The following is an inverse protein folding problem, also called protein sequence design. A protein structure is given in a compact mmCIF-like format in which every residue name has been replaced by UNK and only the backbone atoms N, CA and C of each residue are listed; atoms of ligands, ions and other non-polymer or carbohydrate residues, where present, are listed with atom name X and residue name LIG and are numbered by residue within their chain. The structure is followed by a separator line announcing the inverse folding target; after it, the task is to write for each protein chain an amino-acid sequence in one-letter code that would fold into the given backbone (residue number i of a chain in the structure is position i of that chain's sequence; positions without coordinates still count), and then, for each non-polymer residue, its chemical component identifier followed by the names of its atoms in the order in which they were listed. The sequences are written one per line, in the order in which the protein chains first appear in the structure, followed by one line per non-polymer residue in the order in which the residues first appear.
data_IF_716356181661
#
_entry.id   IF_716356181661
#
_cell.length_a   1.000
_cell.length_b   1.000
_cell.length_c   1.000
_cell.angle_alpha   90.00
_cell.angle_beta   90.00
_cell.angle_gamma   90.00
#
_symmetry.space_group_name_H-M   'P 1'
#
loop_
_entity.id
_entity.type
_entity.pdbx_description
1 polymer ?
#
# COMPACT_ATOMS: atom_id res chain seq x y z
N UNK A 1 8.59 0.57 -5.61
CA UNK A 1 10.10 0.13 -6.26
C UNK A 1 11.17 0.05 -4.81
N UNK A 2 12.46 -0.35 -5.03
CA UNK A 2 13.34 -0.04 -3.95
C UNK A 2 14.32 0.64 -4.91
N UNK A 3 15.01 1.62 -4.26
CA UNK A 3 15.88 2.57 -4.98
C UNK A 3 17.56 2.44 -4.85
N UNK A 4 18.28 2.60 -5.51
CA UNK A 4 19.74 2.10 -5.38
C UNK A 4 19.89 3.06 -4.16
N UNK A 5 19.41 3.59 -3.00
CA UNK A 5 19.89 3.88 -1.95
C UNK A 5 19.26 3.81 -0.46
N UNK A 6 18.75 2.71 -0.96
CA UNK A 6 18.08 1.66 0.13
C UNK A 6 16.17 2.29 0.59
N UNK A 7 15.85 3.06 -0.14
CA UNK A 7 14.44 3.35 0.54
C UNK A 7 13.76 2.74 -0.75
N UNK A 8 12.59 3.17 -0.04
CA UNK A 8 11.49 2.36 -1.36
C UNK A 8 10.12 3.77 -1.10
N UNK A 9 9.51 3.46 -1.98
CA UNK A 9 8.75 4.69 -2.33
C UNK A 9 7.90 3.83 -3.85
N UNK A 10 6.41 4.43 -3.64
CA UNK A 10 5.77 3.72 -4.94
C UNK A 10 5.10 5.01 -5.79
N UNK A 11 6.29 5.94 -6.00
CA UNK A 11 5.53 7.31 -6.57
C UNK A 11 5.12 7.20 -7.96
N UNK A 12 6.02 6.51 -8.50
CA UNK A 12 5.78 6.24 -9.74
C UNK A 12 4.84 5.87 -10.29
N UNK A 13 4.80 4.35 -10.09
CA UNK A 13 3.55 3.32 -9.91
C UNK A 13 1.95 4.16 -9.61
N UNK A 14 1.94 4.70 -8.51
CA UNK A 14 0.51 5.49 -7.82
C UNK A 14 0.53 6.66 -8.95
N UNK A 15 1.74 7.78 -9.51
CA UNK A 15 1.49 8.55 -10.58
C UNK A 15 1.18 7.75 -12.15
N UNK A 16 1.43 6.61 -12.49
CA UNK A 16 0.87 6.27 -13.72
C UNK A 16 -0.60 5.42 -13.05
N UNK A 17 -0.54 4.88 -12.37
CA UNK A 17 -2.53 4.71 -12.10
C UNK A 17 -3.22 5.82 -12.33
N UNK A 18 -2.81 6.73 -11.84
CA UNK A 18 -3.83 8.25 -11.34
C UNK A 18 -3.42 8.97 -12.92
N UNK A 19 -2.82 8.65 -13.63
CA UNK A 19 -2.62 9.59 -15.39
C UNK A 19 -3.26 8.49 -15.99
N UNK A 20 -3.28 6.90 -15.29
CA UNK A 20 -4.53 6.32 -16.63
C UNK A 20 -5.65 6.21 -16.56
N UNK A 21 -6.31 6.83 -14.99
CA UNK A 21 -7.58 7.06 -14.64
C UNK A 21 -8.13 8.26 -15.18
N UNK A 22 -7.02 9.34 -15.67
CA UNK A 22 -7.54 10.62 -16.80
C UNK A 22 -7.69 10.19 -17.78
N UNK A 23 -6.65 9.69 -18.58
CA UNK A 23 -6.70 9.45 -19.95
C UNK A 23 -8.38 8.78 -20.10
N UNK A 24 -9.10 7.54 -18.75
CA UNK A 24 -9.76 7.13 -19.16
C UNK A 24 -10.74 8.08 -19.34
N UNK A 25 -10.94 9.04 -17.69
CA UNK A 25 -11.78 10.08 -17.83
C UNK A 25 -12.17 11.02 -19.18
N UNK A 26 -11.12 11.09 -19.62
CA UNK A 26 -10.59 11.90 -21.24
C UNK A 26 -11.54 11.15 -22.09
N UNK A 27 -11.50 10.08 -22.36
CA UNK A 27 -12.00 8.62 -23.31
C UNK A 27 -13.17 8.78 -22.91
N UNK A 28 -14.15 9.01 -21.52
CA UNK A 28 -15.48 9.18 -21.80
C UNK A 28 -16.71 10.68 -21.62
N UNK A 29 -15.29 11.51 -21.22
CA UNK A 29 -16.36 13.00 -20.40
C UNK A 29 -15.89 13.97 -21.71
N UNK A 30 -14.72 13.08 -22.67
CA UNK A 30 -14.16 14.40 -23.57
C UNK A 30 -13.06 15.32 -23.09
N UNK A 31 -12.36 16.18 -23.71
CA UNK A 31 -11.09 16.37 -23.00
C UNK A 31 -11.21 17.75 -21.83
N UNK A 32 -10.24 17.85 -21.35
CA UNK A 32 -10.19 18.76 -19.72
C UNK A 32 -10.73 20.17 -20.68
N UNK A 33 -11.42 21.16 -20.22
CA UNK A 33 -11.67 22.86 -20.46
C UNK A 33 -10.87 23.56 -19.83
N UNK A 34 -9.37 23.13 -18.76
CA UNK A 34 -8.45 24.09 -18.60
C UNK A 34 -7.50 22.72 -17.75
N UNK A 35 -6.67 23.79 -17.42
CA UNK A 35 -5.25 23.39 -16.43
C UNK A 35 -6.16 23.06 -14.85
N UNK A 36 -7.26 23.42 -14.36
CA UNK A 36 -7.94 23.87 -13.35
C UNK A 36 -8.66 22.17 -13.37
N UNK A 37 -9.31 21.79 -14.45
CA UNK A 37 -10.43 20.68 -14.14
C UNK A 37 -9.44 19.28 -13.99
N UNK A 38 -7.87 19.27 -15.03
CA UNK A 38 -7.40 18.43 -15.43
C UNK A 38 -6.89 18.36 -13.56
N UNK A 39 -6.28 19.35 -12.79
CA UNK A 39 -5.66 19.02 -12.09
C UNK A 39 -6.65 18.50 -10.65
N UNK A 40 -8.37 18.89 -10.55
CA UNK A 40 -9.06 18.29 -9.67
C UNK A 40 -9.35 17.26 -9.99
N UNK A 41 -9.48 16.53 -10.89
CA UNK A 41 -9.61 15.00 -11.92
C UNK A 41 -8.34 14.05 -10.99
N UNK A 42 -6.92 15.07 -11.77
CA UNK A 42 -5.86 14.18 -11.20
C UNK A 42 -6.04 14.18 -9.39
N UNK A 43 -6.60 15.08 -8.96
CA UNK A 43 -6.65 14.63 -7.02
C UNK A 43 -7.70 13.99 -7.15
N UNK A 44 -8.57 13.71 -7.35
CA UNK A 44 -10.19 12.68 -7.29
C UNK A 44 -9.19 11.51 -7.38
N UNK A 45 -8.76 11.11 -8.26
CA UNK A 45 -7.83 9.87 -8.81
C UNK A 45 -6.94 9.53 -7.65
N UNK A 46 -6.08 10.48 -7.12
CA UNK A 46 -5.16 10.13 -6.25
C UNK A 46 -6.27 9.99 -4.63
N UNK A 47 -6.93 11.10 -4.55
CA UNK A 47 -8.31 10.68 -3.37
C UNK A 47 -8.65 9.21 -3.25
N UNK A 48 -9.28 8.73 -4.59
CA UNK A 48 -9.42 7.43 -4.59
C UNK A 48 -8.52 6.03 -4.57
N UNK A 49 -7.42 6.71 -4.75
CA UNK A 49 -6.05 5.11 -5.04
C UNK A 49 -5.78 5.43 -3.32
N UNK A 50 -6.05 6.33 -2.99
CA UNK A 50 -5.65 6.68 -1.42
C UNK A 50 -6.74 5.76 -0.45
N UNK A 51 -7.95 6.15 -0.35
CA UNK A 51 -8.79 5.16 -0.51
C UNK A 51 -8.68 3.37 -0.52
N UNK A 52 -8.54 3.38 -1.82
CA UNK A 52 -8.52 2.09 -1.46
C UNK A 52 -7.54 1.45 -0.87
N UNK A 53 -6.42 1.92 -0.83
CA UNK A 53 -5.26 1.40 -0.42
C UNK A 53 -5.18 1.42 1.65
N UNK A 54 -6.12 2.73 2.08
CA UNK A 54 -6.58 2.35 3.50
C UNK A 54 -7.58 1.25 3.79
N UNK A 55 -8.25 0.93 2.95
CA UNK A 55 -9.18 -0.23 2.68
C UNK A 55 -8.74 -1.46 2.76
N UNK A 56 -7.29 -1.69 1.85
CA UNK A 56 -6.98 -2.82 1.77
C UNK A 56 -6.34 -3.26 3.17
N UNK A 57 -5.55 -1.70 3.82
CA UNK A 57 -4.94 -1.96 4.64
C UNK A 57 -6.03 -2.40 5.90
N UNK A 58 -7.08 -2.07 6.30
CA UNK A 58 -7.67 -2.35 6.84
C UNK A 58 -8.19 -3.88 7.22
N UNK A 59 -8.48 -4.33 6.33
CA UNK A 59 -9.14 -5.68 5.47
C UNK A 59 -7.87 -6.67 6.26
N UNK A 60 -6.73 -6.37 5.74
CA UNK A 60 -5.10 -6.75 6.37
C UNK A 60 -5.48 -7.20 7.79
N UNK A 61 -5.42 -6.13 8.19
CA UNK A 61 -5.33 -5.91 10.02
C UNK A 61 -6.39 -6.85 10.84
N UNK A 62 -7.35 -7.45 10.07
CA UNK A 62 -8.06 -8.16 10.42
C UNK A 62 -7.95 -10.07 9.93
N UNK A 63 -6.82 -10.01 9.36
CA UNK A 63 -6.25 -10.89 8.78
C UNK A 63 -5.57 -12.45 10.41
N UNK A 64 -5.99 -13.64 10.35
CA UNK A 64 -5.78 -14.20 11.56
C UNK A 64 -3.97 -14.71 11.63
N UNK A 65 -3.68 -14.42 10.85
CA UNK A 65 -2.07 -14.10 10.60
C UNK A 65 -1.48 -13.48 11.61
N UNK A 66 -2.12 -12.39 11.31
CA UNK A 66 -1.51 -11.48 12.34
C UNK A 66 -1.71 -11.53 13.50
N UNK A 67 -2.56 -12.53 14.30
CA UNK A 67 -3.10 -12.94 15.30
C UNK A 67 -3.06 -12.01 16.82
N UNK A 68 -3.96 -10.79 16.29
CA UNK A 68 -4.14 -9.70 17.05
C UNK A 68 -3.78 -8.11 16.83
N UNK A 69 -2.25 -8.83 16.58
CA UNK A 69 -1.28 -7.80 16.14
C UNK A 69 -1.81 -6.70 14.82
N UNK A 70 -1.99 -5.21 15.00
CA UNK A 70 -2.21 -4.24 14.68
C UNK A 70 -1.01 -3.79 13.83
N UNK A 71 -0.43 -4.32 11.87
CA UNK A 71 0.87 -3.77 11.52
C UNK A 71 0.97 -2.56 11.39
N UNK A 72 -0.60 -1.68 11.64
CA UNK A 72 -0.36 -0.26 11.32
C UNK A 72 -0.13 0.39 12.76
N UNK A 73 -0.11 -0.35 13.64
CA UNK A 73 0.10 0.33 14.68
C UNK A 73 1.44 0.23 15.23
N UNK A 74 1.98 -0.68 14.84
CA UNK A 74 3.16 -1.64 14.77
C UNK A 74 4.02 -0.95 13.72
N UNK A 75 3.73 -0.27 12.78
CA UNK A 75 4.25 0.79 11.86
C UNK A 75 4.76 2.11 12.55
N UNK A 76 3.34 2.75 12.85
CA UNK A 76 3.09 4.28 13.42
C UNK A 76 4.22 3.91 15.10
N UNK A 77 4.68 3.21 15.24
CA UNK A 77 5.03 3.47 16.70
C UNK A 77 6.59 3.37 16.36
N UNK A 78 7.07 2.39 15.09
CA UNK A 78 8.74 2.26 15.12
C UNK A 78 8.98 0.64 15.68
N UNK A 79 7.96 0.09 16.16
CA UNK A 79 8.00 -0.98 16.89
C UNK A 79 6.93 -1.85 17.97
N UNK A 80 7.23 -2.57 18.18
CA UNK A 80 6.29 -2.85 19.34
C UNK A 80 6.30 -2.89 20.36
N UNK A 81 5.79 -1.80 21.05
CA UNK A 81 5.74 -1.09 21.81
C UNK A 81 6.77 -1.57 23.17
N UNK A 82 6.68 -1.72 24.59
CA UNK A 82 7.61 -2.48 25.39
C UNK A 82 6.94 -3.51 25.27
N UNK A 83 6.27 -4.72 25.59
CA UNK A 83 5.97 -5.79 25.40
C UNK A 83 5.83 -6.25 23.62
N UNK A 84 6.20 -7.46 23.50
CA UNK A 84 6.10 -8.00 21.92
C UNK A 84 4.56 -9.22 22.13
N UNK A 85 4.46 -8.81 20.84
CA UNK A 85 3.00 -9.68 20.81
C UNK A 85 2.51 -10.56 21.19
N UNK A 86 1.60 -11.29 22.25
CA UNK A 86 1.40 -12.27 22.91
C UNK A 86 0.73 -13.02 21.48
N UNK A 87 1.47 -13.72 20.77
CA UNK A 87 1.01 -15.05 19.72
C UNK A 87 1.61 -14.70 18.91
N UNK A 88 3.00 -14.15 18.17
CA UNK A 88 4.01 -14.53 17.24
C UNK A 88 5.06 -14.92 18.04
N UNK A 89 5.69 -16.53 18.35
CA UNK A 89 6.89 -16.31 18.63
C UNK A 89 7.74 -16.14 17.62
N UNK A 90 9.12 -15.78 18.01
CA UNK A 90 10.25 -15.64 16.73
C UNK A 90 10.36 -17.02 16.01
N UNK A 91 10.02 -18.16 15.65
CA UNK A 91 10.04 -19.02 15.35
C UNK A 91 8.74 -18.33 14.42
N UNK A 92 7.36 -18.55 14.40
CA UNK A 92 6.20 -18.11 13.86
C UNK A 92 7.01 -17.01 12.89
N UNK A 93 7.74 -15.76 13.34
CA UNK A 93 7.79 -15.11 12.40
C UNK A 93 9.24 -15.24 11.29
N UNK A 94 9.87 -16.00 11.81
CA UNK A 94 10.92 -16.06 10.98
C UNK A 94 10.22 -17.47 10.02
N UNK A 95 9.54 -18.41 10.24
CA UNK A 95 9.04 -19.26 9.59
C UNK A 95 8.01 -18.82 8.03
N UNK A 96 6.96 -17.51 8.84
CA UNK A 96 6.75 -16.94 8.07
C UNK A 96 7.22 -16.30 6.67
N UNK A 97 8.57 -15.38 7.74
CA UNK A 97 9.33 -15.27 5.91
C UNK A 97 10.07 -15.55 5.31
N UNK A 98 10.82 -17.03 5.94
CA UNK A 98 11.20 -18.18 5.28
C UNK A 98 9.85 -18.65 3.80
N UNK A 99 8.96 -18.75 4.46
CA UNK A 99 7.99 -18.91 3.55
C UNK A 99 7.37 -17.74 2.53
N UNK A 100 7.26 -16.67 2.62
CA UNK A 100 7.18 -15.27 1.95
C UNK A 100 8.48 -15.77 0.95
N UNK A 101 9.35 -15.74 1.28
CA UNK A 101 10.91 -15.38 0.67
C UNK A 101 11.00 -16.89 -0.11
N UNK A 102 10.26 -18.31 -0.09
CA UNK A 102 10.63 -19.45 -0.86
C UNK A 102 9.36 -19.18 -2.09
N UNK A 103 8.41 -18.33 -1.67
CA UNK A 103 7.15 -18.26 -2.63
C UNK A 103 7.44 -16.99 -3.97
N UNK A 104 8.26 -16.37 -3.13
CA UNK A 104 8.97 -15.43 -4.28
C UNK A 104 10.17 -15.71 -5.35
N UNK A 105 10.86 -16.60 -4.89
CA UNK A 105 11.57 -17.40 -5.57
C UNK A 105 11.19 -18.65 -6.49
N UNK A 106 10.03 -18.63 -6.41
CA UNK A 106 9.43 -19.86 -7.41
C UNK A 106 8.49 -19.53 -8.51
N UNK A 107 8.51 -18.13 -8.51
CA UNK A 107 7.94 -17.05 -9.75
C UNK A 107 8.75 -16.30 -10.36
#
# INVERSE_FOLDING_TARGET
MFHEDGTFNFHNEIMTLAEEFCQEWVQRRGPFKNRLESALVLNFALCTIKHDLEEILDQLEWQPVFKGVSPREVYERGGYGHEPPKGLSDRDVIELVEKSLRRIRRN
#
